data_IF_971733537775
#
_entry.id   IF_971733537775
#
_cell.length_a   1.000
_cell.length_b   1.000
_cell.length_c   1.000
_cell.angle_alpha   90.00
_cell.angle_beta   90.00
_cell.angle_gamma   90.00
#
_symmetry.space_group_name_H-M   'P 1'
#
loop_
_entity.id
_entity.type
_entity.pdbx_description
1 polymer ?
#
# COMPACT_ATOMS: atom_id res chain seq x y z
N UNK A 1 -27.78 13.90 32.83
CA UNK A 1 -27.40 12.39 32.00
C UNK A 1 -27.80 12.30 30.50
N UNK A 2 -26.93 12.79 29.75
CA UNK A 2 -27.44 12.80 28.55
C UNK A 2 -26.34 11.57 27.40
N UNK A 3 -26.66 10.70 27.47
CA UNK A 3 -25.45 9.41 26.75
C UNK A 3 -25.21 9.98 25.49
N UNK A 4 -24.28 10.62 24.88
CA UNK A 4 -23.52 11.19 23.90
C UNK A 4 -23.27 10.09 23.19
N UNK A 5 -24.14 9.35 22.46
CA UNK A 5 -24.10 8.32 20.96
C UNK A 5 -23.13 8.75 20.29
N UNK A 6 -21.93 8.74 20.33
CA UNK A 6 -20.52 9.09 19.61
C UNK A 6 -19.78 7.71 19.60
N UNK A 7 -20.27 6.87 18.68
CA UNK A 7 -19.42 5.95 17.72
C UNK A 7 -19.86 5.04 16.99
N UNK A 8 -19.68 5.50 15.94
CA UNK A 8 -19.72 4.56 14.54
C UNK A 8 -18.96 5.07 13.01
N UNK A 9 -18.65 6.62 12.87
CA UNK A 9 -17.88 7.19 11.90
C UNK A 9 -16.29 6.61 12.54
N UNK A 10 -15.87 6.73 12.96
CA UNK A 10 -14.14 6.70 13.08
C UNK A 10 -13.84 5.31 12.88
N UNK A 11 -14.80 4.45 13.42
CA UNK A 11 -14.35 3.06 13.22
C UNK A 11 -14.77 2.49 11.64
N UNK A 12 -15.52 3.10 11.16
CA UNK A 12 -15.95 3.14 9.99
C UNK A 12 -15.03 3.10 8.86
N UNK A 13 -14.54 4.51 8.87
CA UNK A 13 -13.29 5.18 8.02
C UNK A 13 -12.13 4.25 8.10
N UNK A 14 -11.88 4.30 9.16
CA UNK A 14 -10.40 3.67 9.70
C UNK A 14 -10.42 2.18 8.53
N UNK A 15 -11.40 1.01 8.51
CA UNK A 15 -11.71 0.18 8.47
C UNK A 15 -11.53 -0.04 6.62
N UNK A 16 -12.16 1.57 6.14
CA UNK A 16 -12.59 1.65 5.00
C UNK A 16 -10.90 2.11 4.36
N UNK A 17 -10.61 2.90 5.03
CA UNK A 17 -8.89 3.11 4.34
C UNK A 17 -8.12 1.65 4.65
N UNK A 18 -8.12 1.54 5.66
CA UNK A 18 -7.46 -0.16 5.74
C UNK A 18 -7.79 -1.31 4.61
N UNK A 19 -9.12 -1.01 4.23
CA UNK A 19 -9.77 -2.00 3.22
C UNK A 19 -9.24 -1.37 2.18
N UNK A 20 -9.12 0.27 1.41
CA UNK A 20 -8.24 0.23 0.30
C UNK A 20 -6.66 0.07 0.18
N UNK A 21 -6.09 0.27 0.94
CA UNK A 21 -5.14 -0.19 1.47
C UNK A 21 -4.61 -1.94 0.72
N UNK A 22 -5.43 -2.95 1.62
CA UNK A 22 -4.95 -3.96 1.02
C UNK A 22 -4.80 -4.46 -0.27
N UNK A 23 -6.65 -3.84 -0.80
CA UNK A 23 -7.62 -3.98 -1.94
C UNK A 23 -6.20 -3.60 -3.22
N UNK A 24 -5.77 -2.06 -2.64
CA UNK A 24 -4.77 -1.69 -3.83
C UNK A 24 -3.25 -2.73 -3.66
N UNK A 25 -2.61 -3.06 -2.79
CA UNK A 25 -1.48 -3.66 -2.94
C UNK A 25 -2.11 -5.55 -3.31
N UNK A 26 -3.45 -6.15 -3.29
CA UNK A 26 -3.37 -7.60 -3.98
C UNK A 26 -3.98 -7.07 -4.92
N UNK A 27 -4.47 -5.90 -5.96
CA UNK A 27 -4.23 -5.30 -6.85
C UNK A 27 -2.69 -5.37 -7.95
N UNK A 28 -2.16 -4.42 -6.98
CA UNK A 28 -0.60 -4.60 -7.78
C UNK A 28 -0.01 -6.02 -7.50
N UNK A 29 0.37 -6.92 -6.53
CA UNK A 29 0.25 -8.09 -6.57
C UNK A 29 0.10 -9.25 -7.80
N UNK A 30 -1.58 -9.20 -8.04
CA UNK A 30 -1.94 -9.44 -8.66
C UNK A 30 -1.30 -9.35 -10.44
N UNK A 31 -1.19 -8.10 -10.68
CA UNK A 31 -0.81 -7.17 -11.68
C UNK A 31 0.75 -7.89 -12.56
N UNK A 32 1.25 -8.30 -10.98
CA UNK A 32 2.59 -8.73 -11.30
C UNK A 32 2.98 -10.00 -11.39
N UNK A 33 1.51 -10.92 -10.91
CA UNK A 33 1.53 -12.31 -10.90
C UNK A 33 1.10 -12.66 -12.62
N UNK A 34 0.20 -11.66 -12.69
CA UNK A 34 -0.67 -12.22 -14.21
C UNK A 34 0.92 -12.20 -15.32
N UNK A 35 1.79 -11.30 -15.18
CA UNK A 35 2.54 -10.64 -15.64
C UNK A 35 3.76 -11.89 -15.86
N UNK A 36 4.34 -12.39 -14.69
CA UNK A 36 4.82 -13.98 -14.36
C UNK A 36 4.12 -14.92 -14.70
N UNK A 37 2.88 -15.17 -14.72
CA UNK A 37 2.47 -16.12 -15.22
C UNK A 37 2.20 -16.02 -16.78
N UNK A 38 1.87 -14.98 -17.51
CA UNK A 38 2.14 -14.94 -18.57
C UNK A 38 3.61 -14.86 -19.41
N UNK A 39 4.19 -14.45 -19.26
CA UNK A 39 5.64 -13.86 -19.74
C UNK A 39 6.79 -14.80 -19.07
N UNK A 40 6.80 -15.13 -18.36
CA UNK A 40 7.43 -15.95 -17.30
C UNK A 40 8.30 -15.21 -15.81
N UNK A 41 9.35 -15.99 -15.57
CA UNK A 41 10.33 -15.27 -14.51
C UNK A 41 10.70 -14.18 -15.12
N UNK A 42 11.03 -13.08 -14.82
CA UNK A 42 11.24 -11.51 -15.08
C UNK A 42 11.02 -10.98 -16.38
N UNK A 43 9.52 -11.39 -16.36
CA UNK A 43 8.61 -11.28 -17.32
C UNK A 43 9.06 -9.36 -18.23
N UNK A 44 9.92 -8.74 -17.71
CA UNK A 44 9.68 -6.76 -17.89
C UNK A 44 11.04 -6.77 -18.87
N UNK A 45 11.04 -7.98 -20.35
CA UNK A 45 12.52 -8.00 -20.76
C UNK A 45 12.32 -6.04 -21.60
N UNK A 46 11.63 -5.49 -21.70
CA UNK A 46 12.11 -4.05 -21.93
C UNK A 46 12.78 -3.21 -21.58
N UNK A 47 12.68 -3.54 -20.28
CA UNK A 47 13.69 -2.26 -19.54
C UNK A 47 15.37 -3.13 -18.33
N UNK A 48 16.49 -2.39 -17.95
CA UNK A 48 17.26 -2.92 -17.52
C UNK A 48 17.04 -4.05 -16.76
N UNK A 49 17.82 -4.98 -16.53
CA UNK A 49 17.92 -6.31 -15.53
C UNK A 49 17.73 -6.14 -14.14
N UNK A 50 17.64 -5.32 -13.61
CA UNK A 50 18.00 -4.41 -12.13
C UNK A 50 16.33 -4.19 -12.16
N UNK A 51 16.09 -3.24 -12.72
CA UNK A 51 14.74 -2.85 -12.87
C UNK A 51 13.56 -4.02 -13.28
N UNK A 52 14.09 -4.84 -14.23
CA UNK A 52 13.17 -6.14 -14.15
C UNK A 52 12.98 -7.06 -12.97
N UNK A 53 14.03 -6.98 -12.28
CA UNK A 53 14.16 -8.30 -11.19
C UNK A 53 13.66 -6.99 -9.73
N UNK A 54 13.72 -5.93 -10.08
CA UNK A 54 13.17 -4.87 -8.67
C UNK A 54 11.27 -5.31 -9.51
N UNK A 55 10.67 -5.30 -10.48
CA UNK A 55 9.50 -5.18 -10.75
C UNK A 55 8.94 -6.97 -10.39
N UNK A 56 9.49 -7.41 -10.62
CA UNK A 56 9.18 -9.15 -10.24
C UNK A 56 9.39 -9.25 -8.96
N UNK A 57 10.40 -8.71 -7.62
CA UNK A 57 10.22 -8.43 -6.49
C UNK A 57 9.46 -8.09 -5.89
N UNK A 58 8.52 -7.32 -6.54
CA UNK A 58 7.27 -6.33 -6.35
C UNK A 58 6.02 -7.42 -5.67
N UNK A 59 5.62 -9.00 -6.35
CA UNK A 59 4.69 -10.02 -6.68
C UNK A 59 4.87 -10.55 -4.98
N UNK A 60 5.72 -10.71 -5.09
CA UNK A 60 5.70 -11.01 -3.03
C UNK A 60 5.78 -10.01 -1.58
N UNK A 61 6.22 -8.88 -2.69
CA UNK A 61 6.13 -7.80 -1.40
C UNK A 61 4.86 -6.98 -1.39
N UNK A 62 4.28 -7.34 -2.22
CA UNK A 62 2.76 -6.47 -2.17
C UNK A 62 1.98 -7.30 -1.44
N UNK A 63 1.82 -8.66 -1.78
CA UNK A 63 0.91 -9.34 -0.80
C UNK A 63 1.61 -9.52 0.52
N UNK A 64 2.98 -9.44 0.49
CA UNK A 64 3.33 -9.07 2.22
C UNK A 64 3.00 -7.81 2.73
N UNK A 65 3.10 -6.55 1.86
CA UNK A 65 2.16 -5.52 2.69
C UNK A 65 1.44 -5.40 2.85
N UNK A 66 0.34 -6.27 2.24
CA UNK A 66 -1.10 -6.08 1.98
C UNK A 66 -1.41 -7.32 3.63
N UNK A 67 -0.05 -8.16 3.78
CA UNK A 67 -0.34 -9.02 5.21
C UNK A 67 -0.29 -8.01 6.16
N UNK A 68 0.77 -7.21 6.42
CA UNK A 68 1.32 -6.30 7.12
C UNK A 68 0.21 -5.38 7.61
N UNK A 69 -0.10 -4.85 6.66
CA UNK A 69 -1.67 -3.75 6.99
C UNK A 69 -2.38 -4.63 7.93
N UNK A 70 -2.59 -5.45 7.83
CA UNK A 70 -4.42 -6.06 8.47
C UNK A 70 -3.52 -6.85 9.95
N UNK A 71 -2.24 -7.23 10.12
CA UNK A 71 -1.74 -8.26 10.96
C UNK A 71 -0.87 -7.51 11.70
N UNK A 72 -0.09 -6.61 11.45
CA UNK A 72 0.73 -5.68 11.62
C UNK A 72 1.34 -4.14 11.48
N UNK A 73 -0.48 -3.53 11.30
CA UNK A 73 -0.58 -2.43 10.74
C UNK A 73 0.39 -1.01 10.45
N UNK A 74 1.28 -0.94 11.71
CA UNK A 74 2.15 0.44 11.85
C UNK A 74 3.50 -0.31 11.03
N UNK A 75 3.86 -1.43 10.66
CA UNK A 75 5.08 -1.74 10.25
C UNK A 75 4.44 -2.12 8.45
N UNK A 76 3.09 -2.34 8.25
CA UNK A 76 2.94 -2.62 6.96
C UNK A 76 2.65 -1.16 6.20
N UNK A 77 1.73 0.04 7.01
CA UNK A 77 2.21 1.53 6.69
C UNK A 77 3.42 1.99 6.26
N UNK A 78 4.58 1.59 6.69
CA UNK A 78 6.09 2.06 6.60
C UNK A 78 6.72 1.52 5.35
N UNK A 79 5.94 -0.05 5.40
CA UNK A 79 6.71 -1.00 4.55
C UNK A 79 6.42 -0.44 3.13
N UNK A 80 4.72 -0.72 3.29
CA UNK A 80 3.70 -0.18 1.89
C UNK A 80 4.16 1.18 1.41
N UNK A 81 4.62 1.99 2.55
CA UNK A 81 4.66 4.09 1.74
C UNK A 81 6.17 3.36 1.22
N UNK A 82 7.35 2.61 1.59
CA UNK A 82 8.16 2.32 1.23
C UNK A 82 8.42 1.64 -0.37
N UNK A 83 8.05 0.90 -0.38
CA UNK A 83 6.83 -0.10 -1.91
C UNK A 83 7.10 1.33 -2.81
N UNK A 84 5.93 1.69 -2.50
CA UNK A 84 5.27 2.55 -3.40
C UNK A 84 5.75 3.70 -3.57
N UNK A 85 6.56 4.30 -3.08
CA UNK A 85 7.58 5.77 -3.43
C UNK A 85 8.44 5.15 -4.07
N UNK A 86 9.61 3.88 -3.93
CA UNK A 86 10.74 2.91 -5.03
C UNK A 86 9.07 2.97 -5.94
N UNK A 87 8.67 2.08 -6.11
CA UNK A 87 7.69 1.56 -7.11
C UNK A 87 7.29 2.81 -8.44
N UNK A 88 6.81 4.32 -7.67
CA UNK A 88 6.67 5.05 -8.71
C UNK A 88 7.62 5.96 -9.45
N UNK A 89 8.80 6.02 -8.39
CA UNK A 89 10.27 6.11 -8.87
C UNK A 89 10.47 5.41 -9.61
N UNK A 90 10.59 4.17 -10.18
CA UNK A 90 10.66 3.32 -10.96
C UNK A 90 10.01 3.61 -12.23
N UNK A 91 8.72 3.74 -11.90
CA UNK A 91 7.88 3.27 -13.26
C UNK A 91 7.68 5.47 -13.94
N UNK A 92 8.58 6.35 -12.67
CA UNK A 92 8.22 7.28 -13.45
C UNK A 92 9.87 7.91 -14.60
N UNK A 93 10.63 6.69 -13.94
CA UNK A 93 11.80 6.64 -14.88
C UNK A 93 11.74 5.84 -15.75
N UNK A 94 10.89 4.66 -15.80
CA UNK A 94 10.46 3.97 -17.40
C UNK A 94 9.65 4.98 -17.93
N UNK A 95 8.73 5.77 -17.50
CA UNK A 95 7.76 6.25 -18.50
C UNK A 95 8.29 8.00 -19.29
N UNK A 96 9.58 8.37 -18.65
CA UNK A 96 10.28 9.44 -19.29
C UNK A 96 11.08 9.13 -20.16
N UNK A 97 11.41 7.12 -20.18
CA UNK A 97 12.47 7.24 -20.85
C UNK A 97 11.40 7.21 -22.87
N UNK A 98 12.32 7.73 -23.81
CA UNK A 98 11.55 7.78 -25.43
C UNK A 98 11.21 6.56 -25.82
N UNK A 99 12.63 5.62 -25.48
CA UNK A 99 12.04 4.48 -26.51
C UNK A 99 11.78 3.12 -25.56
N UNK A 100 11.41 3.48 -24.20
CA UNK A 100 10.65 2.72 -23.62
C UNK A 100 9.28 2.73 -22.65
N UNK A 101 9.03 4.05 -22.74
CA UNK A 101 8.15 4.39 -21.76
C UNK A 101 7.11 5.14 -22.87
N UNK A 102 5.95 5.99 -22.30
CA UNK A 102 4.58 5.98 -22.35
C UNK A 102 3.41 6.56 -21.04
N UNK A 103 3.04 7.33 -20.78
CA UNK A 103 2.16 7.37 -20.07
C UNK A 103 0.86 6.10 -20.51
N UNK A 104 0.78 5.22 -19.69
CA UNK A 104 -0.62 4.46 -19.20
C UNK A 104 -0.96 4.44 -17.94
N UNK A 105 -2.33 3.87 -17.80
CA UNK A 105 -3.33 3.41 -17.25
C UNK A 105 -2.68 3.29 -15.87
N UNK A 106 -2.12 1.74 -15.74
CA UNK A 106 -1.39 0.90 -14.26
C UNK A 106 -0.55 2.14 -13.52
N UNK A 107 0.17 3.56 -14.68
CA UNK A 107 1.03 4.45 -14.32
C UNK A 107 -0.13 5.50 -13.36
N UNK A 108 -1.22 5.92 -13.56
CA UNK A 108 -2.55 7.01 -13.48
C UNK A 108 -2.84 5.97 -12.09
N UNK A 109 -3.04 4.99 -11.77
CA UNK A 109 -3.37 3.87 -10.53
C UNK A 109 -2.37 4.43 -9.82
N UNK A 110 -0.98 3.47 -9.76
CA UNK A 110 0.02 4.16 -8.65
C UNK A 110 0.21 5.51 -8.48
N UNK A 111 0.12 5.99 -9.11
CA UNK A 111 -0.10 7.46 -8.83
C UNK A 111 -0.86 8.21 -7.87
N UNK A 112 -2.14 7.57 -8.15
CA UNK A 112 -3.36 8.13 -7.33
C UNK A 112 -3.58 7.32 -5.83
N UNK A 113 -2.60 5.62 -5.74
CA UNK A 113 -2.97 5.28 -5.02
C UNK A 113 -1.70 5.73 -4.09
N UNK A 114 -0.40 5.89 -4.30
CA UNK A 114 0.45 6.29 -3.57
C UNK A 114 -0.21 7.59 -3.22
N UNK A 115 -0.53 8.58 -3.73
CA UNK A 115 -0.94 10.15 -2.90
C UNK A 115 -2.08 9.53 -1.88
N UNK A 116 -2.99 8.78 -2.60
CA UNK A 116 -3.75 8.49 -1.08
C UNK A 116 -3.71 7.42 0.14
N UNK A 117 -2.18 6.78 0.12
CA UNK A 117 -1.31 6.18 1.36
C UNK A 117 -0.75 6.95 1.83
N UNK A 118 -0.43 8.50 1.11
CA UNK A 118 1.01 9.11 1.88
C UNK A 118 0.02 9.83 2.53
N UNK A 119 -1.29 10.18 2.27
CA UNK A 119 -2.38 10.95 2.99
C UNK A 119 -2.95 10.36 3.89
N UNK A 120 -3.31 9.14 3.87
CA UNK A 120 -3.89 8.47 5.09
C UNK A 120 -2.76 7.90 5.78
N UNK A 121 -1.52 7.79 5.65
CA UNK A 121 -1.11 7.04 6.82
C UNK A 121 -0.66 7.72 8.14
N UNK A 122 -0.99 9.12 7.73
CA UNK A 122 -0.65 9.68 9.21
C UNK A 122 -2.09 10.05 9.74
N UNK A 123 -3.08 9.71 9.16
CA UNK A 123 -4.57 9.26 9.75
C UNK A 123 -4.56 8.17 10.68
N UNK A 124 -4.17 6.90 9.89
CA UNK A 124 -3.93 5.66 10.56
C UNK A 124 -3.10 5.36 11.30
N UNK A 125 -2.02 6.33 11.38
CA UNK A 125 -0.85 5.77 12.55
C UNK A 125 -1.52 6.79 13.73
N UNK A 126 -2.15 8.13 14.15
CA UNK A 126 -3.00 8.31 14.86
C UNK A 126 -3.99 7.66 15.44
N UNK A 127 -4.82 7.27 15.22
CA UNK A 127 -5.67 6.49 15.10
C UNK A 127 -5.36 5.07 15.63
N UNK A 128 -4.25 4.95 15.67
CA UNK A 128 -3.70 3.38 16.02
C UNK A 128 -3.17 3.92 17.59
N UNK A 129 -2.42 5.15 17.57
CA UNK A 129 -1.63 5.61 18.73
C UNK A 129 -3.06 5.81 20.25
N UNK A 130 -4.22 6.28 19.43
CA UNK A 130 -4.99 6.85 20.52
C UNK A 130 -5.93 5.33 21.14
N UNK A 131 -5.87 4.53 20.15
CA UNK A 131 -6.82 3.13 20.64
C UNK A 131 -5.76 2.10 21.33
N UNK A 132 -4.10 2.45 21.28
CA UNK A 132 -3.25 1.84 22.52
C UNK A 132 -3.32 2.44 23.82
N UNK A 133 -3.60 3.81 23.46
CA UNK A 133 -4.08 5.03 24.85
C UNK A 133 -4.94 4.45 25.61
N UNK A 134 -5.85 4.44 24.82
CA UNK A 134 -7.11 4.04 25.86
C UNK A 134 -7.25 2.55 26.32
N UNK A 135 -7.04 1.63 25.46
CA UNK A 135 -6.71 0.25 25.93
C UNK A 135 -5.56 0.45 27.54
N UNK A 136 -4.29 1.17 27.28
CA UNK A 136 -3.75 1.17 28.26
C UNK A 136 -4.29 1.97 30.13
N UNK A 137 -5.26 2.51 30.03
CA UNK A 137 -5.81 3.48 30.17
C UNK A 137 -6.96 2.28 31.32
N UNK A 138 -7.43 1.89 30.64
CA UNK A 138 -8.94 1.02 31.29
C UNK A 138 -7.84 -0.08 31.38
N UNK A 139 -6.71 -0.64 31.61
CA UNK A 139 -6.29 -2.08 31.83
C UNK A 139 -5.98 -1.33 33.53
N UNK A 140 -5.64 0.15 33.86
CA UNK A 140 -4.75 0.51 34.95
C UNK A 140 -6.17 0.97 35.89
N UNK A 141 -7.42 0.83 35.09
CA UNK A 141 -8.11 1.29 36.09
C UNK A 141 -9.19 0.04 36.58
N UNK A 142 -8.42 -1.02 36.24
CA UNK A 142 -9.78 -2.69 36.53
C UNK A 142 -8.76 -3.21 37.60
#
# INVERSE_FOLDING_TARGET
MVHQGQVSGSGFWRRLIVAVWVVGFVVGGSSHLIDVVQWGWLPYTHVPILLNAYFTALLPLDFLVAALVLFRRRVGLLVGVAVLVSDLAANTWVIVQPDIGGWHWRYTLILAFSLFAALTMSQLWRMDQSAEAENAADRYMS
#
